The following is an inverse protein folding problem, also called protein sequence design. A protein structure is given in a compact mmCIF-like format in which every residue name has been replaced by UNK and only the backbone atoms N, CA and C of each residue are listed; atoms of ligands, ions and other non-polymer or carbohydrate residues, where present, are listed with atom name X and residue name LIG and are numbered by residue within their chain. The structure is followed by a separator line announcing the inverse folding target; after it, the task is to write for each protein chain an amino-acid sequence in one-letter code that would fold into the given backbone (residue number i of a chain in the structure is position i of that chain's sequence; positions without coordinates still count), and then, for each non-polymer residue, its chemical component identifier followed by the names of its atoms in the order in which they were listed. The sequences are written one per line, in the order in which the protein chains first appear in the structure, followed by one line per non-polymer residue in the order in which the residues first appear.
data_IF_621858244973
#
_entry.id   IF_621858244973
#
_cell.length_a   1.000
_cell.length_b   1.000
_cell.length_c   1.000
_cell.angle_alpha   90.00
_cell.angle_beta   90.00
_cell.angle_gamma   90.00
#
_symmetry.space_group_name_H-M   'P 1'
#
loop_
_entity.id
_entity.type
_entity.pdbx_description
1 polymer ?
#
# COMPACT_ATOMS: atom_id res chain seq x y z
N UNK A 1 -1.97 8.79 -17.17
CA UNK A 1 -1.97 8.52 -15.58
C UNK A 1 -1.78 7.52 -15.20
N UNK A 2 -0.78 6.72 -14.64
CA UNK A 2 -0.65 5.65 -14.77
C UNK A 2 -1.17 5.44 -12.98
N UNK A 3 -2.28 4.00 -12.52
CA UNK A 3 -1.98 3.67 -11.22
C UNK A 3 -1.76 1.80 -11.43
N UNK A 4 -0.97 1.97 -10.19
CA UNK A 4 -0.31 0.63 -9.83
C UNK A 4 -1.35 0.11 -8.75
N UNK A 5 -1.36 -1.31 -8.66
CA UNK A 5 -2.23 -1.18 -7.33
C UNK A 5 -1.31 -2.46 -6.40
N UNK A 6 -1.13 -2.55 -5.30
CA UNK A 6 -0.52 -3.79 -4.93
C UNK A 6 -1.43 -4.12 -3.80
N UNK A 7 -1.68 -5.55 -3.58
CA UNK A 7 -2.52 -6.03 -2.56
C UNK A 7 -1.90 -7.31 -1.71
N UNK A 8 -2.32 -6.96 -0.39
CA UNK A 8 -1.61 -7.92 0.61
C UNK A 8 -2.55 -8.10 1.56
N UNK A 9 -1.62 -9.32 2.66
CA UNK A 9 -2.90 -9.38 3.56
C UNK A 9 -2.21 -8.81 4.68
N UNK A 10 -1.28 -7.78 4.70
CA UNK A 10 -0.41 -7.56 6.10
C UNK A 10 -0.02 -6.26 5.43
N UNK A 11 -0.36 -4.73 5.88
CA UNK A 11 0.84 -3.82 5.34
C UNK A 11 1.47 -3.54 5.91
N UNK A 12 2.09 -4.41 6.90
CA UNK A 12 3.08 -4.51 7.52
C UNK A 12 4.00 -4.92 6.53
N UNK A 13 3.95 -5.71 5.76
CA UNK A 13 4.69 -6.33 4.42
C UNK A 13 5.16 -5.41 3.24
N UNK A 14 3.70 -4.72 3.37
CA UNK A 14 3.83 -3.96 2.06
C UNK A 14 4.79 -2.72 2.50
N UNK A 15 4.50 -2.42 3.44
CA UNK A 15 5.51 -1.28 4.12
C UNK A 15 6.94 -1.67 4.36
N UNK A 16 7.25 -3.01 4.88
CA UNK A 16 8.25 -3.08 5.50
C UNK A 16 9.24 -4.21 3.89
N UNK A 17 8.64 -4.55 2.84
CA UNK A 17 9.58 -5.09 1.79
C UNK A 17 9.37 -4.33 0.83
N UNK A 18 8.29 -3.50 0.42
CA UNK A 18 8.02 -2.98 -0.58
C UNK A 18 8.10 -1.14 -0.69
N UNK A 19 8.70 -0.79 0.18
CA UNK A 19 8.78 0.60 0.31
C UNK A 19 9.12 1.21 -0.16
N UNK A 20 10.66 0.89 -1.04
CA UNK A 20 11.32 1.32 -1.68
C UNK A 20 10.71 1.46 -3.25
N UNK A 21 10.10 0.19 -3.71
CA UNK A 21 9.62 0.00 -4.91
C UNK A 21 8.13 1.26 -5.10
N UNK A 22 7.46 1.21 -3.37
CA UNK A 22 6.34 1.96 -3.93
C UNK A 22 6.97 3.65 -3.93
N UNK A 23 7.52 4.04 -3.34
CA UNK A 23 8.03 5.21 -3.57
C UNK A 23 8.94 5.44 -4.52
N UNK A 24 9.58 4.65 -5.27
CA UNK A 24 10.04 4.55 -6.76
C UNK A 24 9.21 5.18 -7.55
N UNK A 25 7.60 4.51 -7.35
CA UNK A 25 6.30 4.53 -8.30
C UNK A 25 5.76 5.68 -8.10
N UNK A 26 6.02 6.42 -7.09
CA UNK A 26 5.07 7.60 -6.53
C UNK A 26 6.47 8.83 -7.03
N UNK A 27 7.62 8.48 -7.23
CA UNK A 27 8.20 9.83 -7.56
C UNK A 27 8.57 9.94 -9.17
N UNK A 28 7.91 8.66 -9.95
CA UNK A 28 8.04 8.67 -11.24
C UNK A 28 6.25 9.22 -11.82
N UNK A 29 5.55 9.22 -10.90
CA UNK A 29 4.41 10.28 -11.13
C UNK A 29 3.12 8.79 -11.55
N UNK A 30 3.56 8.01 -10.97
CA UNK A 30 1.96 7.03 -10.60
C UNK A 30 1.48 7.13 -9.55
N UNK A 31 0.03 6.72 -10.02
CA UNK A 31 -0.35 6.92 -8.68
C UNK A 31 -0.80 5.15 -7.84
N UNK A 32 -0.21 4.95 -6.62
CA UNK A 32 -0.10 3.44 -5.80
C UNK A 32 -1.17 3.20 -5.19
N UNK A 33 -1.82 2.25 -5.14
CA UNK A 33 -2.86 1.89 -4.19
C UNK A 33 -2.84 0.52 -3.52
N UNK A 34 -2.65 0.67 -2.43
CA UNK A 34 -2.36 -0.54 -2.01
C UNK A 34 -3.66 -1.44 -1.18
N UNK A 35 -3.95 -2.09 -0.96
CA UNK A 35 -5.01 -2.57 -0.68
C UNK A 35 -4.86 -4.09 0.54
N UNK A 36 -5.05 -3.81 1.55
CA UNK A 36 -4.75 -4.39 2.53
C UNK A 36 -5.64 -4.27 3.78
N UNK A 37 -5.40 -5.46 4.61
CA UNK A 37 -6.57 -4.96 6.16
C UNK A 37 -5.98 -3.43 6.92
N UNK A 38 -6.26 -2.81 7.67
CA UNK A 38 -5.85 -2.19 8.16
C UNK A 38 -5.42 -2.43 9.67
N UNK A 39 -4.07 -1.83 9.68
CA UNK A 39 -3.20 -2.19 10.50
C UNK A 39 -2.42 -0.81 11.37
N UNK A 40 -1.34 -1.06 11.70
CA UNK A 40 -0.86 0.30 12.32
C UNK A 40 0.12 0.89 11.65
N UNK A 41 0.14 0.21 9.99
CA UNK A 41 1.01 0.61 9.31
C UNK A 41 0.38 0.89 7.80
N UNK A 42 -0.84 1.14 7.73
CA UNK A 42 -1.58 1.83 7.25
C UNK A 42 -1.41 3.44 6.78
N UNK A 43 -1.83 3.91 8.28
CA UNK A 43 -1.65 5.67 7.72
C UNK A 43 0.45 5.31 7.60
N UNK A 44 1.01 4.73 7.61
CA UNK A 44 2.65 4.89 7.22
C UNK A 44 2.62 4.57 5.96
N UNK A 45 1.91 4.13 5.48
CA UNK A 45 1.59 3.90 4.13
C UNK A 45 1.16 5.16 2.84
N UNK A 46 -0.12 5.81 3.61
CA UNK A 46 -0.21 6.88 3.17
C UNK A 46 0.42 7.85 3.43
N UNK A 47 1.29 7.92 4.32
CA UNK A 47 2.34 9.52 4.39
C UNK A 47 3.41 9.24 3.21
N UNK A 48 3.85 7.95 2.99
CA UNK A 48 4.50 7.96 1.60
C UNK A 48 3.72 8.30 0.38
N UNK A 49 2.44 8.44 0.37
CA UNK A 49 1.89 9.15 -1.01
C UNK A 49 1.20 7.94 -1.51
N UNK A 50 1.12 6.86 -1.20
CA UNK A 50 0.09 6.06 -1.30
C UNK A 50 -1.69 5.94 -0.93
N UNK A 51 -2.68 5.55 -1.92
CA UNK A 51 -3.81 5.48 -1.45
C UNK A 51 -4.20 3.95 -1.02
N UNK A 52 -4.27 4.12 0.31
CA UNK A 52 -4.82 3.03 1.07
C UNK A 52 -6.05 2.35 1.24
N UNK A 53 -6.89 1.24 0.68
CA UNK A 53 -7.66 1.10 0.77
C UNK A 53 -7.97 -0.27 1.53
N UNK A 54 -9.34 -0.15 2.22
CA UNK A 54 -8.99 -1.33 3.40
C UNK A 54 -9.66 -2.71 2.84
N UNK A 55 -9.45 -3.25 3.09
CA UNK A 55 -9.78 -5.03 3.11
C UNK A 55 -10.28 -5.71 4.00
N UNK A 56 -11.57 -6.48 4.34
CA UNK A 56 -11.74 -7.58 5.31
C UNK A 56 -11.21 -8.83 4.96
N UNK A 57 -10.22 -9.09 6.03
CA UNK A 57 -10.30 -10.71 5.36
C UNK A 57 -10.97 -11.75 6.09
N UNK A 58 -11.82 -11.88 5.93
CA UNK A 58 -12.27 -13.01 6.71
C UNK A 58 -12.09 -14.82 6.86
N UNK A 59 -11.58 -14.95 8.01
CA UNK A 59 -10.98 -16.32 7.58
C UNK A 59 -12.72 -17.18 8.27
N UNK A 60 -12.80 -17.78 7.66
CA UNK A 60 -13.41 -18.70 8.27
C UNK A 60 -13.39 -20.00 8.13
#
# INVERSE_FOLDING_TARGET
MNTVVFSSNSSWYLFNFKIGTLKNLIDNGYTVVCISPEDEYSSNLQEIGCVHEHIEISSK
#
